data_IF_092109884485
#
_entry.id   IF_092109884485
#
_cell.length_a   1.000
_cell.length_b   1.000
_cell.length_c   1.000
_cell.angle_alpha   90.00
_cell.angle_beta   90.00
_cell.angle_gamma   90.00
#
_symmetry.space_group_name_H-M   'P 1'
#
loop_
_entity.id
_entity.type
_entity.pdbx_description
1 polymer ?
#
# COMPACT_ATOMS: atom_id res chain seq x y z
N UNK A 1 3.12 -5.87 -21.81
CA UNK A 1 3.00 -5.41 -19.93
C UNK A 1 4.14 -5.66 -19.28
N UNK A 2 5.94 -5.85 -19.75
CA UNK A 2 7.02 -5.96 -19.19
C UNK A 2 7.49 -4.73 -18.62
N UNK A 3 7.16 -3.36 -19.27
CA UNK A 3 7.54 -2.16 -18.41
C UNK A 3 7.31 -1.64 -17.32
N UNK A 4 6.30 -1.62 -16.91
CA UNK A 4 5.76 -1.66 -15.39
C UNK A 4 6.32 -2.24 -14.56
N UNK A 5 6.61 -3.61 -14.41
CA UNK A 5 7.11 -4.61 -13.88
C UNK A 5 8.78 -4.37 -13.68
N UNK A 6 9.47 -3.63 -14.15
CA UNK A 6 10.84 -3.05 -14.01
C UNK A 6 10.95 -2.01 -13.12
N UNK A 7 10.02 -1.06 -13.46
CA UNK A 7 9.78 0.33 -12.76
C UNK A 7 9.60 0.19 -11.47
N UNK A 8 8.44 -0.80 -11.47
CA UNK A 8 7.92 -0.97 -9.59
C UNK A 8 8.83 -0.99 -8.88
N UNK A 9 9.63 -2.49 -8.91
CA UNK A 9 10.22 -3.13 -8.08
C UNK A 9 11.84 -1.98 -7.57
N UNK A 10 12.07 -1.20 -8.83
CA UNK A 10 13.33 -0.51 -8.76
C UNK A 10 13.07 0.50 -7.42
N UNK A 11 12.00 1.68 -8.20
CA UNK A 11 11.48 2.53 -7.47
C UNK A 11 10.58 2.38 -5.73
N UNK A 12 9.81 1.77 -5.37
CA UNK A 12 9.07 1.55 -4.42
C UNK A 12 9.66 -0.17 -3.77
N UNK A 13 10.10 -0.73 -4.11
CA UNK A 13 10.18 -2.19 -3.59
C UNK A 13 11.00 -2.31 -2.22
N UNK A 14 12.17 -1.01 -2.46
CA UNK A 14 12.93 -1.12 -1.01
C UNK A 14 11.82 -0.26 0.20
N UNK A 15 11.11 0.74 -0.50
CA UNK A 15 10.30 1.78 0.66
C UNK A 15 9.17 0.92 1.31
N UNK A 16 7.94 0.02 0.31
CA UNK A 16 7.48 -1.07 1.04
C UNK A 16 7.93 -1.73 1.67
N UNK A 17 9.18 -2.06 1.37
CA UNK A 17 9.65 -3.53 2.81
C UNK A 17 10.27 -2.64 3.62
N UNK A 18 10.77 -1.55 3.82
CA UNK A 18 10.73 -0.78 5.11
C UNK A 18 9.47 -0.59 5.64
N UNK A 19 8.76 0.19 5.11
CA UNK A 19 7.42 -0.01 5.55
C UNK A 19 6.99 -1.19 6.68
N UNK A 20 6.87 -2.45 5.93
CA UNK A 20 6.91 -3.65 6.87
C UNK A 20 7.37 -3.94 7.64
N UNK A 21 8.56 -3.54 7.54
CA UNK A 21 9.44 -3.68 8.69
C UNK A 21 9.24 -2.46 10.06
N UNK A 22 8.84 -1.35 9.45
CA UNK A 22 8.54 -0.31 10.66
C UNK A 22 7.22 -1.15 11.30
N UNK A 23 6.39 -1.29 10.39
CA UNK A 23 5.30 -1.55 11.19
C UNK A 23 4.63 -2.85 12.08
N UNK A 24 5.85 -4.02 11.66
CA UNK A 24 6.38 -5.18 12.44
C UNK A 24 7.15 -4.26 13.35
N UNK A 25 7.86 -3.46 13.45
CA UNK A 25 8.72 -3.55 14.66
C UNK A 25 7.98 -2.35 15.78
N UNK A 26 6.80 -1.82 15.03
CA UNK A 26 5.90 -0.82 16.21
C UNK A 26 4.81 -1.46 16.75
N UNK A 27 4.17 -2.40 16.04
CA UNK A 27 2.98 -3.11 15.88
C UNK A 27 1.67 -2.14 15.24
N UNK A 28 2.27 -1.57 14.61
CA UNK A 28 1.30 -0.93 13.29
C UNK A 28 0.50 -2.08 12.93
N UNK A 29 -0.86 -1.84 12.34
CA UNK A 29 -1.42 -2.50 11.52
C UNK A 29 -1.48 -1.54 10.02
N UNK A 30 -0.97 -2.00 8.93
CA UNK A 30 -1.47 -2.09 7.61
C UNK A 30 -2.85 -2.75 6.56
N UNK A 31 -3.67 -1.95 6.34
CA UNK A 31 -3.82 -2.23 4.83
C UNK A 31 -3.26 -1.54 3.56
N UNK A 32 -3.87 -2.11 2.59
CA UNK A 32 -3.23 -1.59 1.40
C UNK A 32 -4.92 -1.84 0.02
N UNK A 33 -4.32 -0.76 -0.99
CA UNK A 33 -5.22 -0.15 -1.95
C UNK A 33 -3.81 -0.14 -3.07
N UNK A 34 -4.59 -0.61 -4.24
CA UNK A 34 -3.58 -0.53 -5.54
C UNK A 34 -4.35 -1.45 -6.85
N UNK A 35 -3.79 -0.44 -7.67
CA UNK A 35 -4.24 -0.52 -9.39
C UNK A 35 -3.20 -0.38 -9.84
N UNK A 36 -2.81 -1.02 -11.09
CA UNK A 36 -2.01 -0.86 -12.29
C UNK A 36 -0.93 -1.73 -11.85
N UNK A 37 -0.68 -2.50 -10.26
CA UNK A 37 0.67 -2.90 -10.33
C UNK A 37 0.08 -4.83 -10.15
N UNK A 38 -1.32 -4.62 -10.09
CA UNK A 38 -1.73 -6.28 -10.20
C UNK A 38 -1.55 -7.09 -8.99
N UNK A 39 -1.50 -6.59 -7.62
CA UNK A 39 -1.38 -7.58 -6.24
C UNK A 39 -0.04 -7.37 -6.06
N UNK A 40 1.00 -6.85 -6.53
CA UNK A 40 2.61 -6.39 -5.97
C UNK A 40 2.44 -5.59 -4.99
N UNK A 41 2.04 -4.59 -4.79
CA UNK A 41 1.74 -4.05 -3.28
C UNK A 41 1.81 -5.21 -2.08
N UNK A 42 0.41 -5.60 -2.03
CA UNK A 42 0.34 -6.89 -0.77
C UNK A 42 1.57 -7.60 -0.85
N UNK A 43 1.92 -8.13 -2.24
CA UNK A 43 2.46 -9.14 -1.68
C UNK A 43 4.56 -8.86 -1.70
N UNK A 44 4.77 -7.53 -1.57
CA UNK A 44 5.51 -7.31 -1.12
C UNK A 44 5.44 -7.00 0.42
N UNK A 45 4.24 -6.60 0.97
CA UNK A 45 4.03 -6.13 2.31
C UNK A 45 3.69 -7.70 3.45
N UNK A 46 3.30 -8.55 2.43
CA UNK A 46 3.00 -9.88 3.05
C UNK A 46 4.43 -11.33 2.90
N UNK A 47 5.55 -10.58 1.51
CA UNK A 47 6.52 -11.29 1.66
C UNK A 47 7.11 -11.58 2.73
N UNK A 48 7.44 -11.41 4.09
CA UNK A 48 8.22 -11.29 5.39
C UNK A 48 7.52 -12.21 6.55
N UNK A 49 8.20 -13.56 6.45
CA UNK A 49 7.61 -14.49 7.68
C UNK A 49 6.67 -13.65 8.24
N UNK A 50 5.74 -14.17 9.22
CA UNK A 50 4.32 -13.30 10.24
C UNK A 50 3.95 -12.18 10.08
N UNK A 51 3.66 -11.86 8.23
CA UNK A 51 3.38 -10.82 8.10
C UNK A 51 1.61 -10.68 8.40
N UNK A 52 0.79 -11.70 8.49
CA UNK A 52 -0.48 -11.45 9.30
C UNK A 52 -0.01 -10.83 10.94
N UNK A 53 0.89 -10.52 11.49
CA UNK A 53 1.19 -9.62 12.84
C UNK A 53 0.97 -8.27 12.83
N UNK A 54 0.71 -7.36 11.05
CA UNK A 54 1.06 -6.35 10.79
C UNK A 54 -0.03 -6.17 9.27
N UNK A 55 -0.19 -7.08 8.65
CA UNK A 55 -0.53 -6.88 7.24
C UNK A 55 -2.19 -7.34 7.67
N UNK A 56 -3.29 -6.08 7.37
CA UNK A 56 -5.17 -6.80 7.88
C UNK A 56 -5.78 -7.30 6.27
N UNK A 57 -4.94 -6.70 5.45
CA UNK A 57 -5.56 -7.15 3.99
C UNK A 57 -5.43 -6.74 2.82
N UNK A 58 -5.76 -6.57 1.80
CA UNK A 58 -5.81 -5.39 0.66
C UNK A 58 -6.71 -5.34 -0.10
N UNK A 59 -7.07 -4.52 -1.08
CA UNK A 59 -7.83 -4.46 -2.44
C UNK A 59 -6.62 -4.07 -3.49
N UNK A 60 -6.98 -4.93 -4.59
CA UNK A 60 -6.56 -5.07 -5.59
C UNK A 60 -7.23 -4.46 -6.59
N UNK A 61 -7.68 -3.19 -7.59
CA UNK A 61 -8.76 -2.91 -8.66
C UNK A 61 -8.43 -2.50 -9.70
N UNK A 62 -9.16 -2.83 -10.63
CA UNK A 62 -8.60 -2.93 -12.02
C UNK A 62 -8.05 -1.63 -12.99
N UNK A 63 -8.60 -0.62 -11.87
CA UNK A 63 -8.29 0.58 -12.29
C UNK A 63 -9.08 1.90 -10.94
N UNK A 64 -8.45 3.12 -11.30
CA UNK A 64 -7.90 3.82 -10.69
C UNK A 64 -9.24 4.33 -9.85
N UNK A 65 -9.88 4.68 -8.41
CA UNK A 65 -11.20 4.62 -8.09
C UNK A 65 -11.42 5.87 -8.05
N UNK A 66 -12.66 6.25 -8.06
CA UNK A 66 -13.17 7.72 -8.26
C UNK A 66 -13.78 8.14 -6.93
N UNK A 67 -13.49 8.87 -5.37
CA UNK A 67 -14.09 9.32 -5.02
C UNK A 67 -14.11 8.03 -3.89
N UNK A 68 -12.59 7.24 -3.60
CA UNK A 68 -12.65 6.32 -2.50
C UNK A 68 -12.27 6.91 -1.09
N UNK A 69 -12.93 6.47 -0.51
CA UNK A 69 -12.27 6.79 0.91
C UNK A 69 -11.56 5.50 1.55
N UNK A 70 -10.00 5.93 1.59
CA UNK A 70 -8.79 5.23 2.02
C UNK A 70 -9.17 5.22 3.44
N UNK A 71 -9.06 6.17 3.90
CA UNK A 71 -9.13 6.50 5.63
C UNK A 71 -10.39 5.82 6.16
N UNK A 72 -11.82 5.83 5.25
CA UNK A 72 -13.21 4.96 6.21
C UNK A 72 -12.77 3.47 5.38
N UNK A 73 -12.10 3.10 4.66
CA UNK A 73 -11.47 2.04 3.98
C UNK A 73 -10.40 1.34 5.42
N UNK A 74 -9.77 1.75 5.47
CA UNK A 74 -8.67 1.60 6.78
C UNK A 74 -9.01 1.42 8.05
N UNK A 75 -10.25 2.83 8.65
CA UNK A 75 -11.22 1.96 10.04
C UNK A 75 -11.80 0.95 10.13
N UNK A 76 -12.34 1.13 8.87
CA UNK A 76 -13.37 -0.33 8.84
C UNK A 76 -12.60 -2.08 9.54
N UNK A 77 -11.24 -1.39 8.51
CA UNK A 77 -10.00 -3.25 8.56
C UNK A 77 -9.23 -2.69 10.52
N UNK A 78 -9.67 -1.40 10.64
CA UNK A 78 -8.61 -1.24 11.92
C UNK A 78 -7.25 -1.23 11.81
N UNK A 79 -6.71 -0.86 10.59
CA UNK A 79 -5.66 -0.37 10.33
C UNK A 79 -5.40 0.95 10.67
N UNK A 80 -3.99 1.16 11.58
CA UNK A 80 -3.32 2.33 11.30
C UNK A 80 -2.48 3.06 10.01
N UNK A 81 -2.93 2.39 9.03
CA UNK A 81 -2.17 3.26 7.99
C UNK A 81 -2.57 2.42 6.93
N UNK A 82 -3.19 2.88 5.68
CA UNK A 82 -3.60 2.76 3.97
C UNK A 82 -2.34 2.71 2.92
N UNK A 83 -1.65 2.02 2.88
CA UNK A 83 -0.71 1.90 1.42
C UNK A 83 -1.54 2.35 0.65
N UNK A 84 -1.03 3.07 0.02
CA UNK A 84 -1.87 2.76 -1.72
C UNK A 84 -1.21 3.10 -2.70
N UNK A 85 -1.24 2.74 -3.87
CA UNK A 85 -0.33 2.79 -5.10
C UNK A 85 -1.09 2.69 -6.33
N UNK A 86 -0.74 4.02 -7.15
CA UNK A 86 -1.27 4.45 -8.05
C UNK A 86 -0.23 3.63 -9.86
N UNK A 87 -0.44 2.78 -10.01
CA UNK A 87 0.58 2.32 -10.95
C UNK A 87 0.25 2.49 -12.40
N UNK A 88 -0.50 3.23 -12.55
CA UNK A 88 -1.35 4.00 -13.84
C UNK A 88 -1.19 5.34 -13.82
N UNK A 89 -0.72 6.10 -12.80
CA UNK A 89 0.09 7.22 -13.21
C UNK A 89 1.63 7.64 -13.63
N UNK A 90 1.97 8.37 -13.99
CA UNK A 90 2.92 8.71 -14.90
C UNK A 90 3.56 10.47 -14.58
N UNK A 91 4.72 9.71 -13.16
CA UNK A 91 4.48 8.79 -12.67
C UNK A 91 4.00 8.26 -12.08
N UNK A 92 4.38 6.83 -11.86
CA UNK A 92 3.69 5.58 -10.58
C UNK A 92 3.86 6.44 -9.10
N UNK A 93 2.80 6.06 -8.83
CA UNK A 93 2.51 6.99 -7.33
C UNK A 93 2.18 5.89 -5.97
N UNK A 94 3.16 6.59 -4.72
CA UNK A 94 2.54 5.67 -3.74
C UNK A 94 2.34 6.43 -2.62
N UNK A 95 1.36 6.48 -1.89
CA UNK A 95 1.00 7.32 -1.01
C UNK A 95 0.06 6.49 0.79
N UNK A 96 0.27 7.56 1.85
CA UNK A 96 0.50 6.65 2.99
C UNK A 96 -1.01 7.82 3.65
N UNK A 97 -2.49 7.18 3.75
CA UNK A 97 -3.64 7.35 4.49
C UNK A 97 -3.30 7.05 6.07
N UNK A 98 -3.47 7.69 6.94
CA UNK A 98 -3.83 7.86 7.94
C UNK A 98 -5.46 7.78 8.26
N UNK A 99 -5.50 6.41 8.95
CA UNK A 99 -7.38 6.28 9.41
C UNK A 99 -8.08 7.32 9.94
N UNK A 100 -7.10 7.60 11.24
CA UNK A 100 -7.68 8.55 12.17
C UNK A 100 -7.45 9.30 12.09
N UNK A 101 -6.83 10.24 10.95
CA UNK A 101 -6.50 11.72 11.08
C UNK A 101 -7.32 12.37 9.30
N UNK A 102 -7.43 11.05 8.37
CA UNK A 102 -8.34 11.38 6.93
C UNK A 102 -6.37 12.28 6.15
N UNK A 103 -5.71 12.34 6.63
CA UNK A 103 -4.62 12.88 6.00
C UNK A 103 -3.82 11.85 5.17
N UNK A 104 -3.74 12.13 3.79
CA UNK A 104 -3.12 11.49 2.76
C UNK A 104 -2.18 12.15 2.48
N UNK A 105 -0.93 11.44 2.22
CA UNK A 105 0.64 12.18 1.70
C UNK A 105 1.01 10.98 0.90
N UNK A 106 2.06 11.29 -0.30
CA UNK A 106 2.98 10.83 -1.46
C UNK A 106 4.32 10.74 -0.12
N UNK A 107 4.60 9.31 -0.60
CA UNK A 107 5.52 8.82 -0.21
C UNK A 107 7.00 9.07 -0.80
N UNK A 108 7.92 9.98 -0.47
CA UNK A 108 9.41 10.54 -1.50
C UNK A 108 10.23 9.33 -0.94
#
# INVERSE_FOLDING_TARGET
MAGVYRGFHRLYGALIRRLAAEARATGRRIASVEWGSGGRLASILTAPPGASAYFLGGLVLPQKPSGFDFAAFGRRLGADLVVVFDGLADPPQLFLTEPTSGQTRPVE
#
